data_IF_862432215562
#
_entry.id   IF_862432215562
#
_cell.length_a   1.000
_cell.length_b   1.000
_cell.length_c   1.000
_cell.angle_alpha   90.00
_cell.angle_beta   90.00
_cell.angle_gamma   90.00
#
_symmetry.space_group_name_H-M   'P 1'
#
loop_
_entity.id
_entity.type
_entity.pdbx_description
1 polymer ?
#
# COMPACT_ATOMS: atom_id res chain seq x y z
N UNK A 1 9.82 11.54 -31.25
CA UNK A 1 10.21 12.42 -29.90
C UNK A 1 10.85 11.33 -29.27
N UNK A 2 12.25 11.26 -28.74
CA UNK A 2 13.22 10.66 -28.08
C UNK A 2 12.89 10.64 -26.75
N UNK A 3 12.13 9.78 -25.93
CA UNK A 3 11.62 10.08 -24.49
C UNK A 3 12.90 9.80 -23.99
N UNK A 4 14.40 9.18 -24.18
CA UNK A 4 15.01 9.24 -23.18
C UNK A 4 16.07 10.17 -22.98
N UNK A 5 15.59 11.32 -23.94
CA UNK A 5 16.74 12.65 -24.11
C UNK A 5 15.69 13.99 -23.92
N UNK A 6 14.77 13.68 -22.95
CA UNK A 6 13.83 14.51 -22.93
C UNK A 6 13.80 14.90 -21.45
N UNK A 7 13.97 16.11 -20.63
CA UNK A 7 13.94 16.14 -19.32
C UNK A 7 12.89 16.31 -18.52
N UNK A 8 13.12 15.61 -17.09
CA UNK A 8 11.95 14.91 -16.31
C UNK A 8 11.18 16.10 -15.90
N UNK A 9 10.23 16.44 -15.95
CA UNK A 9 8.79 17.45 -15.49
C UNK A 9 7.77 16.55 -14.48
N UNK A 10 7.65 17.90 -13.73
CA UNK A 10 6.72 17.64 -12.54
C UNK A 10 5.44 18.03 -13.38
N UNK A 11 4.22 16.63 -12.85
CA UNK A 11 3.07 17.23 -12.78
C UNK A 11 1.96 18.21 -12.49
N UNK A 12 1.24 18.57 -13.06
CA UNK A 12 0.36 19.49 -12.58
C UNK A 12 -0.25 19.56 -10.95
N UNK A 13 -0.42 20.80 -10.44
CA UNK A 13 -1.03 20.92 -9.66
C UNK A 13 -2.06 21.43 -9.55
N UNK A 14 -3.32 20.60 -8.65
CA UNK A 14 -2.84 20.29 -7.59
C UNK A 14 -3.14 18.70 -7.53
N UNK A 15 -2.87 18.23 -8.94
CA UNK A 15 -3.57 16.55 -8.62
C UNK A 15 -2.39 16.01 -9.31
N UNK A 16 -0.86 16.38 -9.42
CA UNK A 16 -0.24 15.84 -9.38
C UNK A 16 0.50 15.10 -8.32
N UNK A 17 0.35 15.83 -7.12
CA UNK A 17 0.95 15.00 -6.05
C UNK A 17 0.20 13.62 -5.97
N UNK A 18 1.20 12.80 -5.39
CA UNK A 18 0.75 11.27 -5.29
C UNK A 18 1.86 10.75 -4.00
N UNK A 19 1.70 9.66 -3.31
CA UNK A 19 2.13 9.22 -2.43
C UNK A 19 2.23 7.66 -2.99
N UNK A 20 3.64 6.87 -2.01
CA UNK A 20 4.48 6.07 -2.41
C UNK A 20 3.31 4.83 -2.27
N UNK A 21 2.19 4.90 -1.68
CA UNK A 21 1.25 3.49 -1.48
C UNK A 21 0.13 3.70 -3.31
N UNK A 22 0.16 5.03 -3.40
CA UNK A 22 -0.66 5.05 -4.83
C UNK A 22 0.36 4.63 -5.71
N UNK A 23 2.24 4.86 -5.72
CA UNK A 23 3.07 4.24 -6.78
C UNK A 23 2.16 2.89 -7.19
N UNK A 24 2.68 1.90 -6.21
CA UNK A 24 2.19 0.62 -6.45
C UNK A 24 1.39 0.16 -6.53
N UNK A 25 0.46 0.58 -6.99
CA UNK A 25 -1.11 0.30 -7.73
C UNK A 25 -0.89 -0.67 -8.45
N UNK A 26 -0.21 -0.34 -9.45
CA UNK A 26 0.41 -1.16 -10.50
C UNK A 26 1.08 -2.29 -10.76
N UNK A 27 1.13 -2.99 -9.37
CA UNK A 27 2.09 -4.27 -9.24
C UNK A 27 0.94 -5.35 -8.41
N UNK A 28 0.97 -6.41 -8.63
CA UNK A 28 -0.12 -7.44 -8.43
C UNK A 28 0.66 -7.07 -6.73
N UNK A 29 -0.56 -7.12 -5.74
CA UNK A 29 -0.40 -6.98 -4.40
C UNK A 29 -0.54 -5.59 -3.97
N UNK A 30 -0.42 -4.97 -5.06
CA UNK A 30 0.41 -3.38 -4.50
C UNK A 30 -0.78 -2.34 -3.96
N UNK A 31 -1.93 -2.74 -4.34
CA UNK A 31 -3.46 -2.62 -3.77
C UNK A 31 -3.42 -3.14 -2.45
N UNK A 32 -3.52 -3.81 -2.21
CA UNK A 32 -3.73 -4.47 -0.76
C UNK A 32 -2.88 -4.32 -0.29
N UNK A 33 -1.64 -3.88 -0.05
CA UNK A 33 -0.28 -2.91 0.39
C UNK A 33 -0.57 -1.80 0.39
N UNK A 34 -1.26 -0.63 -0.28
CA UNK A 34 -1.60 0.33 0.29
C UNK A 34 -2.86 0.63 0.75
N UNK A 35 -4.07 -0.31 1.17
CA UNK A 35 -5.42 -0.38 1.69
C UNK A 35 -4.70 -0.85 3.37
N UNK A 36 -3.86 -1.81 3.45
CA UNK A 36 -3.36 -2.24 4.37
C UNK A 36 -2.96 -0.44 5.11
N UNK A 37 -1.79 -0.09 4.87
CA UNK A 37 -1.19 0.88 5.26
C UNK A 37 -2.34 1.61 5.86
N UNK A 38 -3.14 1.99 5.06
CA UNK A 38 -4.16 3.21 5.72
C UNK A 38 -5.05 2.20 6.67
N UNK A 39 -5.28 1.32 6.29
CA UNK A 39 -6.74 0.41 7.33
C UNK A 39 -5.92 0.44 8.81
N UNK A 40 -4.47 0.45 8.91
CA UNK A 40 -3.67 0.44 10.11
C UNK A 40 -4.01 1.53 10.84
N UNK A 41 -3.25 2.61 9.77
CA UNK A 41 -3.28 4.09 10.50
C UNK A 41 -5.24 4.61 11.19
N UNK A 42 -5.86 3.99 10.44
CA UNK A 42 -7.38 4.49 10.80
C UNK A 42 -7.94 3.50 11.85
N UNK A 43 -7.39 2.62 12.28
CA UNK A 43 -7.84 1.85 13.51
C UNK A 43 -7.11 1.88 14.60
N UNK A 44 -5.73 2.13 14.39
CA UNK A 44 -4.92 1.88 14.84
C UNK A 44 -4.69 3.68 15.66
N UNK A 45 -4.54 4.02 15.02
CA UNK A 45 -4.20 5.74 14.87
C UNK A 45 -2.51 6.11 15.41
N UNK A 46 -2.20 4.84 14.31
CA UNK A 46 -0.60 5.08 15.09
C UNK A 46 0.02 4.42 13.22
N UNK A 47 0.95 5.31 13.22
CA UNK A 47 1.94 4.70 12.03
C UNK A 47 2.52 3.38 11.91
N UNK A 48 2.59 2.20 10.89
CA UNK A 48 3.03 1.22 10.66
C UNK A 48 4.39 1.13 10.83
N UNK A 49 5.11 0.64 11.89
CA UNK A 49 6.32 0.62 11.73
C UNK A 49 7.61 0.02 10.47
N UNK A 50 7.13 -0.76 9.85
CA UNK A 50 7.45 -1.29 8.79
C UNK A 50 6.07 -1.41 7.46
N UNK A 51 5.97 -0.02 6.58
CA UNK A 51 5.20 -0.14 5.64
C UNK A 51 5.45 -1.13 4.23
N UNK A 52 6.15 -1.97 4.24
CA UNK A 52 6.85 -3.46 3.52
C UNK A 52 6.11 -4.14 3.36
N UNK A 53 5.02 -4.92 3.34
CA UNK A 53 4.09 -5.88 2.94
C UNK A 53 4.76 -6.73 1.86
N UNK A 54 5.75 -7.46 2.26
CA UNK A 54 6.26 -8.45 1.16
C UNK A 54 5.62 -9.55 0.64
N UNK A 55 4.99 -10.15 1.87
CA UNK A 55 3.99 -11.33 1.59
C UNK A 55 3.13 -11.54 0.25
N UNK A 56 2.24 -9.81 -0.12
CA UNK A 56 1.41 -9.58 -0.79
C UNK A 56 1.99 -9.27 -2.26
N UNK A 57 3.38 -9.41 -2.20
CA UNK A 57 4.27 -8.84 -3.78
C UNK A 57 4.07 -10.48 -4.27
N UNK A 58 4.77 -10.47 -5.64
CA UNK A 58 5.20 -11.36 -6.20
C UNK A 58 4.09 -12.14 -7.27
N UNK A 59 4.45 -12.74 -7.76
CA UNK A 59 3.54 -13.57 -9.18
C UNK A 59 3.24 -14.82 -9.25
N UNK A 60 2.84 -15.24 -7.65
CA UNK A 60 1.97 -16.06 -7.26
C UNK A 60 0.42 -16.44 -7.64
N UNK A 61 -0.11 -16.98 -7.89
CA UNK A 61 -1.65 -17.09 -8.50
C UNK A 61 -2.73 -16.58 -7.48
N UNK A 62 -2.33 -16.79 -6.24
CA UNK A 62 -3.57 -16.64 -5.01
C UNK A 62 -2.31 -16.42 -3.70
N UNK A 63 -2.40 -15.19 -3.23
CA UNK A 63 -1.48 -14.82 -1.68
C UNK A 63 -2.05 -14.85 -1.20
N UNK A 64 -2.08 -14.88 0.50
CA UNK A 64 -2.35 -14.78 1.53
C UNK A 64 -1.51 -14.08 2.76
N UNK A 65 -1.88 -12.93 3.44
CA UNK A 65 -1.16 -12.94 4.71
C UNK A 65 -2.25 -12.95 5.43
N UNK A 66 -1.20 -12.38 6.91
CA UNK A 66 -2.01 -12.01 7.91
C UNK A 66 -1.10 -10.95 8.49
N UNK A 67 -2.34 -9.90 9.23
CA UNK A 67 -1.53 -8.69 9.84
C UNK A 67 -2.38 -8.77 10.86
N UNK A 68 -1.48 -8.36 11.92
CA UNK A 68 -1.67 -7.93 13.23
C UNK A 68 -1.93 -6.53 13.50
N UNK A 69 -3.57 -5.80 13.49
CA UNK A 69 -3.55 -4.23 14.14
C UNK A 69 -3.34 -4.15 15.77
N UNK A 70 -2.97 -4.85 16.82
CA UNK A 70 -2.57 -4.38 17.86
C UNK A 70 -4.19 -4.52 18.40
N UNK A 71 -5.28 -4.32 17.85
CA UNK A 71 -6.49 -3.44 18.42
C UNK A 71 -7.33 -4.60 17.66
N UNK A 72 -8.73 -5.00 18.24
CA UNK A 72 -9.40 -5.33 18.06
C UNK A 72 -10.40 -4.66 16.58
N UNK A 73 -10.63 -5.39 15.40
CA UNK A 73 -10.93 -4.74 14.21
C UNK A 73 -12.78 -4.92 14.33
N UNK A 74 -13.61 -4.59 14.16
CA UNK A 74 -14.84 -4.28 14.16
C UNK A 74 -15.52 -5.62 14.50
N UNK A 75 -15.37 -5.69 16.01
CA UNK A 75 -15.88 -7.33 16.65
C UNK A 75 -14.55 -8.52 16.15
N UNK A 76 -13.92 -8.46 15.00
CA UNK A 76 -12.84 -9.46 15.09
C UNK A 76 -11.45 -9.32 15.80
N UNK A 77 -10.88 -10.25 15.73
CA UNK A 77 -9.71 -10.58 16.47
C UNK A 77 -8.49 -8.79 16.02
N UNK A 78 -7.36 -8.80 16.84
CA UNK A 78 -6.48 -8.62 16.82
C UNK A 78 -5.51 -8.18 15.55
N UNK A 79 -5.95 -9.93 14.79
CA UNK A 79 -5.76 -10.18 13.20
C UNK A 79 -6.46 -10.15 12.13
N UNK A 80 -6.10 -10.25 10.87
CA UNK A 80 -6.79 -9.78 9.63
C UNK A 80 -5.82 -10.89 8.80
N UNK A 81 -6.66 -11.57 8.25
CA UNK A 81 -5.89 -12.34 7.00
C UNK A 81 -6.45 -11.54 5.71
N UNK A 82 -5.73 -11.30 4.71
CA UNK A 82 -5.56 -10.82 3.72
C UNK A 82 -5.41 -11.37 2.62
#
# INVERSE_FOLDING_TARGET
IEILKLDDEEADSPLGPYTGAGTIFGATGGVMEAAVRSAYYLVTKKELADVNFKPVRGLDGVKEAEVDFGVPVLGSGTKIRI
#
